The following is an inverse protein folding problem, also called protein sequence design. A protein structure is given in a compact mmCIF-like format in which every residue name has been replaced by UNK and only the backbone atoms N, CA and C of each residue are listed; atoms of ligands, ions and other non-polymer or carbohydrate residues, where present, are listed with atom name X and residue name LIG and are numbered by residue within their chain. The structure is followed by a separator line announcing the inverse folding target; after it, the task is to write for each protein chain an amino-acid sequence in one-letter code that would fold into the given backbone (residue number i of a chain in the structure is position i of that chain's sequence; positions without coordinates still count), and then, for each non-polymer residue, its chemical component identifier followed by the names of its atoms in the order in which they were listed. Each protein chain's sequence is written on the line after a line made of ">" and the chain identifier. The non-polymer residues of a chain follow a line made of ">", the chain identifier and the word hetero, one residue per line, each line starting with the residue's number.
data_IF_789015691828
#
_entry.id   IF_789015691828
#
_cell.length_a   1.000
_cell.length_b   1.000
_cell.length_c   1.000
_cell.angle_alpha   90.00
_cell.angle_beta   90.00
_cell.angle_gamma   90.00
#
_symmetry.space_group_name_H-M   'P 1'
#
loop_
_entity.id
_entity.type
_entity.pdbx_description
1 polymer ?
#
# COMPACT_ATOMS: atom_id res chain seq x y z
N UNK A 1 -14.54 -17.71 -58.64
CA UNK A 1 -13.97 -17.89 -57.03
C UNK A 1 -12.54 -18.28 -57.11
N UNK A 2 -11.55 -17.17 -57.02
CA UNK A 2 -10.58 -17.10 -56.86
C UNK A 2 -9.95 -15.94 -56.02
N UNK A 3 -10.44 -14.71 -56.09
CA UNK A 3 -9.50 -13.19 -55.42
C UNK A 3 -9.74 -12.96 -53.91
N UNK A 4 -10.28 -13.05 -53.34
CA UNK A 4 -11.37 -13.55 -52.29
C UNK A 4 -10.08 -13.47 -50.69
N UNK A 5 -8.99 -14.49 -51.13
CA UNK A 5 -8.25 -15.13 -50.23
C UNK A 5 -6.80 -14.66 -50.07
N UNK A 6 -7.05 -13.28 -50.99
CA UNK A 6 -5.32 -12.30 -50.96
C UNK A 6 -5.53 -11.43 -50.24
N UNK A 7 -6.50 -10.91 -49.58
CA UNK A 7 -6.84 -9.59 -49.11
C UNK A 7 -6.50 -10.04 -47.10
N UNK A 8 -6.84 -11.44 -46.93
CA UNK A 8 -6.95 -11.71 -45.80
C UNK A 8 -5.51 -11.70 -45.14
N UNK A 9 -4.47 -11.95 -45.83
CA UNK A 9 -2.88 -12.79 -45.69
C UNK A 9 -2.46 -10.94 -45.19
N UNK A 10 -2.71 -9.63 -45.32
CA UNK A 10 -1.81 -9.08 -45.13
C UNK A 10 -1.80 -8.08 -43.67
N UNK A 11 -2.69 -8.52 -43.16
CA UNK A 11 -3.04 -7.88 -41.56
C UNK A 11 -2.75 -8.72 -40.13
N UNK A 12 -1.55 -9.43 -40.25
CA UNK A 12 -1.45 -10.23 -39.21
C UNK A 12 0.55 -10.41 -39.38
N UNK A 13 0.85 -9.15 -39.29
CA UNK A 13 2.53 -9.08 -39.05
C UNK A 13 3.27 -7.65 -38.90
N UNK A 14 3.62 -6.89 -37.90
CA UNK A 14 4.68 -5.55 -37.63
C UNK A 14 2.74 -4.96 -36.87
N UNK A 15 3.47 -4.24 -36.32
CA UNK A 15 4.29 -3.96 -35.15
C UNK A 15 4.85 -3.11 -35.20
N UNK A 16 4.61 -2.02 -34.62
CA UNK A 16 4.73 -0.34 -34.13
C UNK A 16 4.70 0.51 -34.97
N UNK A 17 4.49 1.99 -33.90
CA UNK A 17 4.95 3.07 -34.83
C UNK A 17 3.76 3.55 -35.12
N UNK A 18 3.16 4.76 -33.63
CA UNK A 18 3.24 5.79 -33.80
C UNK A 18 1.97 6.50 -34.68
N UNK A 19 1.45 7.32 -34.14
CA UNK A 19 1.12 8.95 -35.23
C UNK A 19 0.45 9.17 -36.14
N UNK A 20 -0.48 9.13 -36.62
CA UNK A 20 -0.57 9.89 -37.83
C UNK A 20 -2.16 10.23 -37.66
N UNK A 21 -2.73 11.65 -37.23
CA UNK A 21 -3.86 11.65 -37.57
C UNK A 21 -4.44 12.50 -38.68
N UNK A 22 -4.35 11.50 -39.33
CA UNK A 22 -4.88 12.52 -40.76
C UNK A 22 -6.79 12.44 -40.90
N UNK A 23 -6.64 14.11 -40.92
CA UNK A 23 -8.03 14.37 -41.17
C UNK A 23 -7.68 14.55 -42.73
N UNK A 24 -9.23 14.13 -43.36
CA UNK A 24 -9.45 13.99 -44.80
C UNK A 24 -10.47 14.58 -44.98
N UNK A 25 -10.40 16.15 -44.68
CA UNK A 25 -11.28 17.13 -45.08
C UNK A 25 -11.21 17.42 -46.80
N UNK A 26 -12.05 17.02 -47.41
CA UNK A 26 -12.46 17.24 -48.69
C UNK A 26 -13.26 15.87 -49.42
N UNK A 27 -14.65 16.55 -49.49
CA UNK A 27 -15.49 15.81 -50.34
C UNK A 27 -16.95 15.85 -50.81
N UNK A 28 -17.48 17.49 -50.47
CA UNK A 28 -18.62 17.49 -50.36
C UNK A 28 -19.05 17.46 -52.13
N UNK A 29 -19.99 16.82 -52.28
CA UNK A 29 -20.80 17.07 -53.22
C UNK A 29 -20.70 15.53 -54.90
N UNK A 30 -20.66 15.05 -54.69
CA UNK A 30 -21.38 13.90 -55.92
C UNK A 30 -22.43 13.00 -55.39
N UNK A 31 -23.86 13.73 -56.35
CA UNK A 31 -25.11 13.10 -57.09
C UNK A 31 -25.60 11.83 -55.89
N UNK A 32 -26.52 11.72 -55.11
CA UNK A 32 -27.70 11.18 -55.03
C UNK A 32 -29.37 11.31 -54.63
N UNK A 33 -30.50 11.22 -55.22
CA UNK A 33 -31.68 10.89 -54.68
C UNK A 33 -31.53 10.15 -53.25
N UNK A 34 -30.84 9.82 -52.99
CA UNK A 34 -30.52 9.28 -51.94
C UNK A 34 -30.20 9.48 -50.24
N UNK A 35 -30.33 10.53 -50.10
CA UNK A 35 -30.01 11.21 -49.21
C UNK A 35 -30.85 11.46 -48.51
N UNK A 36 -32.10 11.62 -48.35
CA UNK A 36 -33.61 11.00 -47.64
C UNK A 36 -33.58 9.70 -47.26
N UNK A 37 -32.96 8.81 -47.84
CA UNK A 37 -32.86 7.42 -47.11
C UNK A 37 -31.77 7.02 -45.97
N UNK A 38 -30.26 7.86 -46.17
CA UNK A 38 -29.40 7.71 -45.38
C UNK A 38 -29.64 8.94 -44.17
N UNK A 39 -30.27 10.01 -44.39
CA UNK A 39 -30.89 11.08 -43.14
C UNK A 39 -31.76 10.26 -42.53
N UNK A 40 -32.84 9.39 -43.05
CA UNK A 40 -33.98 8.73 -42.03
C UNK A 40 -32.86 8.18 -41.16
N UNK A 41 -32.07 7.23 -41.94
CA UNK A 41 -31.65 6.22 -40.91
C UNK A 41 -30.78 6.82 -40.22
N UNK A 42 -29.81 7.70 -40.45
CA UNK A 42 -29.44 8.81 -39.45
C UNK A 42 -29.97 9.53 -38.31
N UNK A 43 -30.91 10.03 -39.04
CA UNK A 43 -32.23 10.69 -38.18
C UNK A 43 -32.93 9.67 -36.91
N UNK A 44 -33.29 8.29 -37.53
CA UNK A 44 -33.43 7.30 -36.59
C UNK A 44 -32.71 7.26 -35.62
N UNK A 45 -31.42 7.42 -35.83
CA UNK A 45 -30.22 6.92 -34.56
C UNK A 45 -29.72 7.90 -33.98
N UNK A 46 -30.57 9.21 -34.32
CA UNK A 46 -29.87 10.79 -33.47
C UNK A 46 -31.30 10.70 -33.08
N UNK A 47 -32.40 10.72 -33.19
CA UNK A 47 -34.15 10.71 -32.74
C UNK A 47 -34.25 9.94 -31.27
N UNK A 48 -33.74 8.69 -31.38
CA UNK A 48 -33.23 7.67 -30.30
C UNK A 48 -32.32 7.96 -29.07
N UNK A 49 -31.46 8.89 -29.34
CA UNK A 49 -30.46 9.81 -28.72
C UNK A 49 -31.34 10.74 -27.68
N UNK A 50 -32.43 11.29 -28.47
CA UNK A 50 -33.17 12.59 -27.39
C UNK A 50 -34.06 12.38 -26.94
N UNK A 51 -34.78 10.62 -27.56
CA UNK A 51 -35.34 10.44 -25.34
C UNK A 51 -34.62 10.06 -24.55
N UNK A 52 -33.49 9.77 -24.71
CA UNK A 52 -32.69 8.88 -23.36
C UNK A 52 -32.35 10.11 -22.44
N UNK A 53 -32.56 9.69 -20.98
CA UNK A 53 -32.77 10.48 -19.83
C UNK A 53 -31.28 10.35 -19.24
N UNK A 54 -30.46 11.45 -18.77
CA UNK A 54 -28.93 11.70 -17.90
C UNK A 54 -29.66 11.04 -16.93
N UNK A 55 -28.59 9.88 -16.00
CA UNK A 55 -28.87 9.61 -14.93
C UNK A 55 -28.22 10.99 -13.59
N UNK A 56 -29.11 11.71 -12.78
CA UNK A 56 -27.90 12.72 -12.14
C UNK A 56 -27.06 11.90 -11.36
N UNK A 57 -26.15 12.72 -10.71
CA UNK A 57 -25.08 12.38 -9.85
C UNK A 57 -25.66 12.55 -8.32
N UNK A 58 -25.68 10.93 -8.18
CA UNK A 58 -26.36 10.71 -6.34
C UNK A 58 -25.79 10.32 -5.83
N UNK A 59 -24.05 10.35 -6.07
CA UNK A 59 -23.50 10.13 -4.83
C UNK A 59 -21.89 10.42 -5.52
N UNK A 60 -21.64 11.44 -4.64
CA UNK A 60 -19.90 12.30 -4.38
C UNK A 60 -19.41 12.10 -3.28
N UNK A 61 -17.82 12.22 -3.02
CA UNK A 61 -17.40 12.20 -1.78
C UNK A 61 -17.73 13.84 -0.88
N UNK A 62 -18.05 14.35 -2.02
CA UNK A 62 -18.12 15.95 -1.50
C UNK A 62 -19.47 16.46 -0.85
N UNK A 63 -20.35 16.06 -1.63
CA UNK A 63 -21.50 16.28 -1.44
C UNK A 63 -22.37 14.48 -1.61
N UNK A 64 -22.63 13.89 0.20
CA UNK A 64 -23.29 13.06 0.33
C UNK A 64 -24.70 13.16 -0.06
N UNK A 65 -25.52 12.13 -0.80
CA UNK A 65 -27.01 12.51 -0.75
C UNK A 65 -27.97 11.53 0.16
N UNK A 66 -28.74 11.94 0.45
CA UNK A 66 -29.87 10.43 1.23
C UNK A 66 -30.29 10.06 0.96
N UNK A 67 -31.30 8.85 0.77
CA UNK A 67 -32.12 7.77 -0.04
C UNK A 67 -32.91 9.17 -0.34
N UNK A 68 -34.15 9.24 0.27
CA UNK A 68 -35.37 10.01 -0.48
C UNK A 68 -34.96 11.20 -1.39
N UNK A 69 -33.77 12.02 -0.69
CA UNK A 69 -34.10 13.09 -1.88
C UNK A 69 -33.44 12.67 -3.01
N UNK A 70 -32.59 11.57 -3.17
CA UNK A 70 -32.01 10.68 -4.36
C UNK A 70 -33.41 10.17 -4.94
N UNK A 71 -34.09 9.45 -4.24
CA UNK A 71 -35.32 8.76 -5.28
C UNK A 71 -36.19 10.01 -5.47
N UNK A 72 -35.96 11.08 -5.09
CA UNK A 72 -36.95 12.38 -5.63
C UNK A 72 -36.72 13.11 -7.09
N UNK A 73 -35.35 12.78 -7.25
CA UNK A 73 -34.08 12.96 -8.57
C UNK A 73 -34.35 12.02 -9.22
N UNK A 74 -34.22 11.19 -9.07
CA UNK A 74 -34.74 9.81 -10.09
C UNK A 74 -36.34 10.02 -11.03
N UNK A 75 -37.21 10.15 -9.88
CA UNK A 75 -38.62 10.40 -10.34
C UNK A 75 -38.47 11.70 -10.95
N UNK A 76 -38.17 13.10 -10.95
CA UNK A 76 -37.80 13.88 -11.73
C UNK A 76 -37.31 13.47 -13.33
N UNK A 77 -36.48 12.96 -13.35
CA UNK A 77 -36.02 12.02 -14.55
C UNK A 77 -36.62 11.28 -15.08
N UNK A 78 -38.15 10.84 -14.68
CA UNK A 78 -38.75 9.94 -15.58
C UNK A 78 -38.44 8.18 -14.84
N UNK A 79 -37.41 8.48 -14.29
CA UNK A 79 -36.76 7.00 -13.63
C UNK A 79 -37.55 6.31 -12.85
N UNK A 80 -37.63 5.04 -12.32
CA UNK A 80 -37.78 3.80 -11.41
C UNK A 80 -36.77 3.69 -10.52
N UNK A 81 -37.30 3.58 -9.43
CA UNK A 81 -36.23 3.43 -8.19
C UNK A 81 -36.34 2.08 -7.45
N UNK A 82 -35.44 1.21 -7.40
CA UNK A 82 -35.39 0.16 -6.25
C UNK A 82 -34.15 0.44 -5.50
N UNK A 83 -34.72 0.75 -3.57
CA UNK A 83 -33.66 0.89 -2.88
C UNK A 83 -32.98 -0.32 -2.26
N UNK A 84 -31.97 -0.26 -2.56
CA UNK A 84 -30.97 -1.38 -1.87
C UNK A 84 -29.64 -1.19 -0.80
N UNK A 85 -30.34 -1.84 0.38
CA UNK A 85 -29.42 -2.00 1.61
C UNK A 85 -27.95 -2.41 1.46
N UNK A 86 -27.35 -2.08 1.81
CA UNK A 86 -26.22 -2.78 2.30
C UNK A 86 -25.84 -3.54 3.36
N UNK A 87 -25.39 -5.03 3.27
CA UNK A 87 -25.49 -5.69 4.19
C UNK A 87 -23.92 -5.89 4.90
N UNK A 88 -23.40 -5.72 3.98
CA UNK A 88 -21.46 -5.84 4.05
C UNK A 88 -20.71 -5.27 4.81
N UNK A 89 -20.56 -4.86 6.35
CA UNK A 89 -19.99 -3.81 7.19
C UNK A 89 -17.87 -3.55 6.38
N UNK A 90 -17.91 -2.25 5.88
CA UNK A 90 -16.24 -2.23 5.34
C UNK A 90 -16.08 -0.79 5.71
N UNK A 91 -14.66 -0.49 6.02
CA UNK A 91 -14.24 0.57 6.62
C UNK A 91 -14.04 2.25 5.91
N UNK A 92 -14.73 1.54 4.14
CA UNK A 92 -14.96 3.01 3.43
C UNK A 92 -16.91 3.43 3.78
N UNK A 93 -17.29 2.70 5.02
CA UNK A 93 -18.61 3.38 5.03
C UNK A 93 -18.38 3.83 6.33
N UNK A 94 -17.25 4.41 7.46
CA UNK A 94 -17.49 4.32 8.43
C UNK A 94 -18.02 5.77 8.93
N UNK A 95 -17.59 6.79 7.31
CA UNK A 95 -17.90 8.06 8.16
C UNK A 95 -18.91 8.91 6.76
N UNK A 96 -19.70 7.96 6.45
CA UNK A 96 -20.87 7.66 5.68
C UNK A 96 -22.35 8.03 6.65
N UNK A 97 -23.17 8.74 6.43
CA UNK A 97 -24.66 9.44 7.31
C UNK A 97 -25.67 7.88 6.72
N UNK A 98 -26.41 7.80 7.92
CA UNK A 98 -27.40 7.35 8.15
C UNK A 98 -28.41 7.51 6.22
N UNK A 99 -28.99 6.49 5.50
CA UNK A 99 -29.42 6.15 4.38
C UNK A 99 -28.84 6.99 3.42
N UNK A 100 -27.27 6.97 3.34
CA UNK A 100 -26.46 7.26 2.40
C UNK A 100 -26.34 6.96 0.96
N UNK A 101 -26.87 7.68 0.31
CA UNK A 101 -26.46 6.68 -1.18
C UNK A 101 -24.99 6.54 -1.41
N UNK A 102 -24.59 5.16 -1.72
CA UNK A 102 -23.28 5.25 -1.71
C UNK A 102 -22.71 4.39 -3.41
N UNK A 103 -24.09 3.96 -3.88
CA UNK A 103 -23.75 3.44 -5.39
C UNK A 103 -24.86 3.36 -6.21
N UNK A 104 -25.13 3.30 -7.37
CA UNK A 104 -26.35 3.01 -8.52
C UNK A 104 -25.76 1.76 -9.14
N UNK A 105 -26.78 1.08 -10.08
CA UNK A 105 -27.27 0.83 -11.12
C UNK A 105 -27.97 0.57 -11.65
N UNK A 106 -27.90 1.53 -13.33
CA UNK A 106 -26.87 1.76 -13.50
C UNK A 106 -26.38 2.49 -13.29
N UNK A 107 -25.18 3.02 -13.64
CA UNK A 107 -24.18 4.02 -12.89
C UNK A 107 -24.64 5.58 -13.57
N UNK A 108 -24.65 6.93 -12.23
CA UNK A 108 -24.80 7.98 -12.99
C UNK A 108 -23.72 8.61 -13.98
N UNK A 109 -24.58 9.78 -14.58
CA UNK A 109 -23.90 9.93 -15.79
C UNK A 109 -24.06 8.97 -17.22
N UNK A 110 -24.95 8.12 -16.99
CA UNK A 110 -25.44 7.73 -18.07
C UNK A 110 -26.67 7.66 -18.54
N UNK A 111 -26.63 7.60 -19.85
CA UNK A 111 -27.91 7.64 -20.48
C UNK A 111 -28.85 6.73 -20.86
N UNK A 112 -30.00 6.36 -20.35
CA UNK A 112 -30.83 5.63 -20.05
C UNK A 112 -32.22 5.88 -20.60
N UNK A 113 -33.02 5.32 -21.32
CA UNK A 113 -34.28 5.37 -21.60
C UNK A 113 -34.91 5.69 -20.33
N UNK A 114 -36.04 6.64 -20.38
CA UNK A 114 -37.23 6.85 -19.42
C UNK A 114 -37.73 5.59 -18.94
N UNK A 115 -38.60 5.56 -17.35
CA UNK A 115 -39.13 4.38 -16.91
C UNK A 115 -37.93 3.15 -16.52
N UNK A 116 -36.59 3.47 -17.09
CA UNK A 116 -35.55 2.49 -16.29
C UNK A 116 -35.73 2.51 -15.43
N UNK A 117 -34.89 0.81 -14.51
CA UNK A 117 -35.05 0.20 -13.27
C UNK A 117 -33.95 0.82 -12.62
N UNK A 118 -33.55 2.00 -11.85
CA UNK A 118 -32.28 2.47 -10.75
C UNK A 118 -32.00 2.02 -9.67
N UNK A 119 -31.71 0.69 -9.26
CA UNK A 119 -30.92 0.34 -8.49
C UNK A 119 -30.48 1.08 -7.50
N UNK A 120 -30.17 1.56 -6.07
CA UNK A 120 -29.96 2.33 -5.13
C UNK A 120 -28.89 1.85 -4.15
N UNK A 121 -27.98 1.57 -4.12
CA UNK A 121 -27.44 1.14 -2.88
C UNK A 121 -27.15 2.54 -1.51
N UNK A 122 -27.75 2.24 -0.72
CA UNK A 122 -27.66 2.92 0.61
C UNK A 122 -26.83 2.16 1.59
N UNK A 123 -26.56 3.15 2.83
CA UNK A 123 -25.99 2.74 4.18
C UNK A 123 -26.58 3.08 4.99
N UNK A 124 -26.65 2.11 5.94
CA UNK A 124 -27.70 2.07 7.27
C UNK A 124 -26.38 2.38 8.47
N UNK A 125 -27.89 2.60 9.64
CA UNK A 125 -26.51 3.58 10.87
C UNK A 125 -25.79 1.94 11.20
N UNK A 126 -26.57 1.00 11.15
CA UNK A 126 -25.89 -0.63 11.71
C UNK A 126 -24.58 -0.66 11.26
N UNK A 127 -24.93 -1.08 9.65
CA UNK A 127 -23.89 -0.99 8.82
C UNK A 127 -22.56 0.22 8.90
N UNK A 128 -23.03 1.58 9.27
CA UNK A 128 -21.79 2.51 9.75
C UNK A 128 -21.28 2.11 10.88
N UNK A 129 -22.01 2.17 11.83
CA UNK A 129 -21.01 1.82 13.78
C UNK A 129 -20.06 0.78 13.27
N UNK A 130 -20.84 -0.70 12.59
CA UNK A 130 -20.12 -2.11 12.70
C UNK A 130 -18.60 -1.30 11.50
N UNK A 131 -18.67 -0.69 10.59
CA UNK A 131 -17.56 -0.11 9.60
C UNK A 131 -16.75 0.80 10.16
N UNK A 132 -17.32 1.19 11.34
CA UNK A 132 -16.62 1.83 12.29
C UNK A 132 -15.46 1.25 13.43
N UNK A 133 -16.46 0.00 13.60
CA UNK A 133 -15.74 -0.69 15.45
C UNK A 133 -14.16 -1.67 14.17
N UNK A 134 -15.14 -1.96 12.71
CA UNK A 134 -13.73 -2.57 11.79
C UNK A 134 -12.27 -1.54 11.61
N UNK A 135 -12.64 -0.17 11.57
CA UNK A 135 -11.53 0.67 11.33
C UNK A 135 -11.05 0.44 12.68
N UNK A 136 -11.38 0.95 13.46
CA UNK A 136 -11.25 1.10 15.24
C UNK A 136 -10.37 -0.10 15.54
N UNK A 137 -10.95 -1.54 15.36
CA UNK A 137 -9.89 -2.48 14.92
C UNK A 137 -8.65 -2.90 14.83
N UNK A 138 -8.72 -2.09 13.52
CA UNK A 138 -7.33 -2.20 12.93
C UNK A 138 -6.55 -1.51 13.12
N UNK A 139 -6.72 -0.47 13.78
CA UNK A 139 -5.88 0.61 14.47
C UNK A 139 -5.28 0.52 15.65
N UNK A 140 -6.14 -0.48 16.50
CA UNK A 140 -5.64 -0.94 17.66
C UNK A 140 -4.60 -2.14 17.41
N UNK A 141 -5.14 -3.12 16.52
CA UNK A 141 -4.08 -3.47 16.00
C UNK A 141 -3.15 -3.34 15.30
N UNK A 142 -2.49 -2.63 14.53
CA UNK A 142 -1.96 -1.50 13.33
C UNK A 142 -0.53 -0.95 15.31
N UNK A 143 -1.53 -0.33 16.51
CA UNK A 143 -0.74 0.57 17.45
C UNK A 143 0.01 -0.77 17.99
N UNK A 144 -0.72 -1.65 18.08
CA UNK A 144 -0.45 -3.22 18.96
C UNK A 144 1.03 -3.74 18.19
N UNK A 145 0.69 -3.65 17.24
CA UNK A 145 2.40 -4.61 16.50
C UNK A 145 2.95 -3.19 16.41
N UNK A 146 3.20 -2.12 16.19
CA UNK A 146 4.03 -0.99 16.56
C UNK A 146 4.91 -1.17 17.49
N UNK A 147 3.89 -1.33 18.69
CA UNK A 147 4.65 -1.29 20.42
C UNK A 147 5.13 -2.73 20.57
N UNK A 148 4.78 -3.73 20.03
CA UNK A 148 5.53 -5.10 20.38
C UNK A 148 6.92 -5.29 19.42
N UNK A 149 6.61 -4.39 18.41
CA UNK A 149 8.41 -3.81 17.58
C UNK A 149 8.92 -3.14 18.52
N UNK A 150 8.89 -1.84 19.45
CA UNK A 150 9.26 -1.10 19.84
C UNK A 150 9.76 -2.02 20.93
N UNK A 151 9.14 -2.89 21.61
CA UNK A 151 9.43 -3.32 22.83
C UNK A 151 10.40 -4.57 22.65
N UNK A 152 10.31 -5.17 21.47
CA UNK A 152 11.72 -6.15 21.17
C UNK A 152 12.82 -5.14 20.50
N UNK A 153 12.74 -4.12 19.92
CA UNK A 153 14.14 -3.28 20.02
C UNK A 153 14.54 -2.75 21.48
N UNK A 154 13.73 -2.94 22.23
CA UNK A 154 14.14 -2.01 23.19
C UNK A 154 15.06 -3.04 24.14
N UNK A 155 14.53 -4.29 24.08
CA UNK A 155 15.19 -5.42 24.45
C UNK A 155 16.24 -6.18 24.06
N UNK A 156 16.24 -5.97 22.42
CA UNK A 156 17.76 -6.44 21.87
C UNK A 156 18.72 -5.07 22.41
N UNK A 157 18.33 -4.00 22.19
CA UNK A 157 19.67 -3.01 23.11
C UNK A 157 19.76 -2.96 24.30
N UNK A 158 18.92 -3.41 25.21
CA UNK A 158 18.99 -3.58 26.13
C UNK A 158 20.31 -5.21 26.73
N UNK A 159 19.89 -6.06 26.18
CA UNK A 159 21.12 -7.53 25.99
C UNK A 159 22.19 -6.81 25.42
N UNK A 160 21.99 -6.45 24.08
CA UNK A 160 23.10 -6.02 23.70
C UNK A 160 23.98 -4.78 24.45
N UNK A 161 23.56 -4.48 24.66
CA UNK A 161 24.43 -3.37 26.29
C UNK A 161 24.79 -3.84 27.31
N UNK A 162 24.27 -5.37 27.55
CA UNK A 162 24.50 -6.01 28.70
C UNK A 162 26.32 -6.55 28.57
N UNK A 163 25.86 -7.54 27.24
CA UNK A 163 26.78 -8.33 26.54
C UNK A 163 28.19 -7.27 26.61
N UNK A 164 27.93 -5.72 25.66
CA UNK A 164 28.74 -5.13 25.63
C UNK A 164 29.74 -4.93 27.03
N UNK A 165 28.89 -4.33 28.00
CA UNK A 165 29.40 -4.35 29.75
C UNK A 165 30.41 -5.61 30.34
N UNK A 166 29.66 -6.36 29.72
CA UNK A 166 30.17 -7.71 30.44
C UNK A 166 31.77 -8.28 30.10
N UNK A 167 31.75 -7.89 28.43
CA UNK A 167 33.36 -7.84 27.78
C UNK A 167 34.01 -7.18 27.73
N UNK A 168 33.70 -5.42 28.69
CA UNK A 168 34.44 -4.48 28.94
C UNK A 168 34.76 -4.77 30.56
N UNK A 169 34.47 -6.07 31.32
CA UNK A 169 34.55 -5.88 32.46
C UNK A 169 35.53 -6.92 32.94
N UNK A 170 35.04 -7.90 31.40
CA UNK A 170 36.36 -9.14 31.66
C UNK A 170 37.65 -8.77 31.09
N UNK A 171 37.80 -7.72 29.82
CA UNK A 171 39.09 -7.22 29.61
C UNK A 171 39.38 -6.87 30.87
N UNK A 172 38.96 -5.62 31.48
CA UNK A 172 39.35 -5.02 32.74
C UNK A 172 39.97 -5.92 33.35
N UNK A 173 39.24 -6.98 33.60
CA UNK A 173 39.72 -8.16 34.87
C UNK A 173 40.72 -8.95 34.56
N UNK A 174 40.52 -9.05 33.12
CA UNK A 174 42.12 -9.55 32.61
C UNK A 174 43.57 -8.96 32.78
N UNK A 175 43.64 -7.29 32.44
CA UNK A 175 44.08 -6.64 32.48
C UNK A 175 45.22 -6.39 33.82
N UNK A 176 44.09 -6.18 35.05
CA UNK A 176 44.19 -6.50 36.10
C UNK A 176 45.40 -7.62 36.47
N UNK A 177 44.84 -8.96 36.25
CA UNK A 177 45.10 -10.28 36.40
C UNK A 177 46.21 -10.62 35.73
N UNK A 178 47.12 -10.20 34.87
CA UNK A 178 48.13 -9.97 34.09
C UNK A 178 49.50 -8.83 34.55
N UNK A 179 48.99 -7.82 35.21
CA UNK A 179 49.26 -7.11 35.71
C UNK A 179 49.76 -7.66 37.35
N UNK A 180 48.91 -7.79 37.81
CA UNK A 180 49.11 -8.66 39.22
C UNK A 180 50.49 -9.80 39.15
N UNK A 181 49.99 -10.70 38.10
CA UNK A 181 51.11 -11.76 37.71
C UNK A 181 52.40 -11.14 37.53
N UNK A 182 52.23 -10.27 36.29
CA UNK A 182 54.02 -9.28 36.38
C UNK A 182 54.52 -9.29 37.32
N UNK A 183 53.73 -8.38 38.25
CA UNK A 183 54.12 -7.88 39.35
C UNK A 183 54.91 -9.00 40.55
N UNK A 184 54.24 -10.00 40.67
CA UNK A 184 54.53 -10.88 41.52
C UNK A 184 55.55 -12.14 41.20
N UNK A 185 55.95 -11.65 39.85
CA UNK A 185 56.96 -12.44 38.99
C UNK A 185 58.08 -11.60 39.10
N UNK A 186 58.38 -10.33 38.84
CA UNK A 186 59.91 -9.36 39.46
C UNK A 186 59.81 -9.52 40.65
N UNK A 187 58.93 -9.25 41.65
CA UNK A 187 59.15 -9.71 43.42
C UNK A 187 59.54 -10.68 43.22
N UNK A 188 59.30 -12.29 42.83
CA UNK A 188 60.16 -13.52 43.13
C UNK A 188 61.62 -13.31 42.53
N UNK A 189 61.87 -12.54 41.31
CA UNK A 189 63.12 -12.57 40.64
C UNK A 189 63.83 -11.74 41.91
N UNK A 190 63.65 -10.31 42.40
CA UNK A 190 64.03 -9.67 43.06
C UNK A 190 64.44 -10.03 44.53
N UNK A 191 63.40 -11.25 45.35
CA UNK A 191 64.27 -11.50 46.03
C UNK A 191 64.97 -12.78 46.18
N UNK A 192 65.02 -13.62 44.94
CA UNK A 192 66.77 -14.51 44.63
C UNK A 192 67.39 -13.38 44.27
N UNK A 193 67.92 -12.62 43.53
CA UNK A 193 68.71 -11.71 43.27
C UNK A 193 69.80 -11.22 44.52
N UNK A 194 68.39 -10.76 45.74
CA UNK A 194 69.30 -10.70 47.28
C UNK A 194 69.85 -12.06 47.53
N UNK A 195 69.22 -13.02 47.50
CA UNK A 195 69.71 -14.58 48.42
C UNK A 195 71.35 -14.46 47.41
N UNK A 196 71.21 -14.38 46.19
CA UNK A 196 72.40 -14.79 45.61
C UNK A 196 74.07 -14.26 45.47
N UNK A 197 73.54 -12.77 45.90
CA UNK A 197 74.47 -11.93 46.28
C UNK A 197 74.80 -11.80 47.74
N UNK A 198 74.44 -12.88 48.59
CA UNK A 198 75.16 -13.40 49.94
C UNK A 198 75.54 -14.47 50.04
N UNK A 199 75.60 -15.04 48.56
CA UNK A 199 76.72 -16.18 48.69
C UNK A 199 77.80 -16.23 48.09
N UNK A 200 78.18 -15.05 47.69
CA UNK A 200 79.31 -14.51 46.82
C UNK A 200 80.75 -14.29 47.55
N UNK A 201 80.20 -13.92 48.91
CA UNK A 201 81.44 -13.18 49.79
C UNK A 201 82.32 -14.38 50.52
N UNK A 202 82.48 -15.79 50.06
CA UNK A 202 84.06 -16.28 50.81
C UNK A 202 84.70 -16.71 49.94
N UNK A 203 86.28 -16.28 50.31
CA UNK A 203 87.30 -15.79 49.48
C UNK A 203 87.54 -17.49 49.61
N UNK A 204 88.01 -18.09 48.73
CA UNK A 204 88.86 -19.44 48.28
C UNK A 204 90.36 -18.89 48.05
N UNK A 205 90.98 -19.54 49.12
CA UNK A 205 92.40 -19.25 48.53
C UNK A 205 92.88 -20.96 49.13
N UNK A 206 93.76 -21.46 48.59
CA UNK A 206 95.24 -22.88 48.93
C UNK A 206 95.90 -22.21 48.93
N UNK A 207 97.26 -22.88 50.33
CA UNK A 207 97.53 -23.43 49.76
C UNK A 207 98.74 -24.11 50.57
N UNK A 208 98.77 -25.66 50.09
CA UNK A 208 99.90 -26.60 50.85
C UNK A 208 101.39 -26.39 52.45
N UNK A 209 101.54 -27.46 52.60
CA UNK A 209 102.60 -28.01 53.42
C UNK A 209 102.40 -28.43 54.62
N UNK A 210 102.23 -29.14 55.19
CA UNK A 210 103.57 -30.31 56.24
C UNK A 210 102.85 -31.41 56.94
#
# INVERSE_FOLDING_TARGET
>A
MADIRKIKKGLKEAGDIANALVVVSSALSILQPAVNVVAKIVKEKVEERKDLVDIPELYSRDFPIKLERAIVLLKECNLKVEPVAIRDAHVKYKDCIDFQIVGSKPKHKQKVKPGTLVFLKYVTSEIIEESQKLFDESEKHKAEIKLEKANKRFEQKEKNKKIIDGAITNIQQSAIDITVKTKNKIKRVLIRSHDEKNISEIPSDNTTDS
#
